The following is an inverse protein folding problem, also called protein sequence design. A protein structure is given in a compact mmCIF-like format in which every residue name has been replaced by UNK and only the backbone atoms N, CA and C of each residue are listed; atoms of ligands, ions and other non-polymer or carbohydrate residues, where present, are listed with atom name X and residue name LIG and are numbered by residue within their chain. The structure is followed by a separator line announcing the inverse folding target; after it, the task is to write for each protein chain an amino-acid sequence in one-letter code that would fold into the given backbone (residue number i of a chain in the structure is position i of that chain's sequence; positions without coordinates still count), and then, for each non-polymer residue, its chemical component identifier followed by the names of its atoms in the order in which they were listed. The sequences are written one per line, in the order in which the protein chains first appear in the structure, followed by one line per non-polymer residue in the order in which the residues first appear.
data_IF_702156238834
#
_entry.id   IF_702156238834
#
_cell.length_a   1.000
_cell.length_b   1.000
_cell.length_c   1.000
_cell.angle_alpha   90.00
_cell.angle_beta   90.00
_cell.angle_gamma   90.00
#
_symmetry.space_group_name_H-M   'P 1'
#
loop_
_entity.id
_entity.type
_entity.pdbx_description
1 polymer ?
#
# COMPACT_ATOMS: atom_id res chain seq x y z
N UNK A 1 28.53 16.87 26.98
CA UNK A 1 28.03 16.14 26.15
C UNK A 1 26.57 15.67 26.04
N UNK A 2 25.71 16.00 25.09
CA UNK A 2 24.67 16.55 25.29
C UNK A 2 23.59 15.09 24.95
N UNK A 3 22.36 15.26 25.85
CA UNK A 3 21.14 13.48 25.69
C UNK A 3 21.17 13.30 24.11
N UNK A 4 21.02 14.45 23.29
CA UNK A 4 21.17 14.19 21.82
C UNK A 4 21.87 13.22 21.19
N UNK A 5 22.48 12.24 22.01
CA UNK A 5 23.85 11.75 20.47
C UNK A 5 23.37 10.02 21.04
N UNK A 6 22.36 10.08 22.25
CA UNK A 6 21.86 8.71 22.70
C UNK A 6 20.49 8.56 22.17
N UNK A 7 19.73 9.63 21.61
CA UNK A 7 18.31 9.02 21.54
C UNK A 7 18.47 9.06 20.29
N UNK A 8 19.36 9.60 19.18
CA UNK A 8 19.84 9.31 17.36
C UNK A 8 19.11 7.99 16.88
N UNK A 9 19.13 6.75 17.76
CA UNK A 9 18.60 5.39 17.26
C UNK A 9 17.24 5.43 17.35
N UNK A 10 16.40 6.29 18.06
CA UNK A 10 15.44 6.53 18.42
C UNK A 10 14.33 7.14 17.69
N UNK A 11 15.03 8.12 16.95
CA UNK A 11 14.70 8.92 16.23
C UNK A 11 14.30 8.83 14.57
N UNK A 12 13.23 9.44 14.24
CA UNK A 12 13.12 9.09 12.31
C UNK A 12 14.05 9.99 12.06
N UNK A 13 14.74 9.47 11.02
CA UNK A 13 16.32 10.06 10.32
C UNK A 13 16.01 10.83 9.21
N UNK A 14 16.67 12.02 9.15
CA UNK A 14 15.81 13.16 8.10
C UNK A 14 16.96 12.92 6.51
N UNK A 15 16.17 12.60 5.52
CA UNK A 15 17.46 11.86 4.19
C UNK A 15 17.88 13.04 3.96
N UNK A 16 18.75 12.96 2.72
CA UNK A 16 19.13 14.12 1.98
C UNK A 16 18.41 15.07 1.11
N UNK A 17 16.90 14.31 0.55
CA UNK A 17 15.76 15.20 -0.19
C UNK A 17 14.88 15.67 0.91
N UNK A 18 15.25 15.95 2.35
CA UNK A 18 14.47 16.13 3.40
C UNK A 18 13.22 15.98 4.00
N UNK A 19 12.96 14.66 3.45
CA UNK A 19 11.79 13.82 3.73
C UNK A 19 12.59 12.61 5.03
N UNK A 20 12.05 12.13 5.64
CA UNK A 20 12.27 11.18 6.90
C UNK A 20 12.07 10.19 6.92
N UNK A 21 13.42 9.24 6.75
CA UNK A 21 12.56 7.43 7.11
C UNK A 21 12.64 7.63 8.92
N UNK A 22 12.05 5.95 8.65
CA UNK A 22 12.01 5.24 10.60
C UNK A 22 13.53 5.68 10.94
N UNK A 23 13.26 5.26 12.10
CA UNK A 23 13.99 5.23 12.91
C UNK A 23 15.59 3.63 13.16
N UNK A 24 16.72 4.02 12.96
CA UNK A 24 17.34 2.69 13.02
C UNK A 24 16.90 1.79 14.14
N UNK A 25 16.78 2.12 15.08
CA UNK A 25 15.94 1.45 16.02
C UNK A 25 14.83 0.61 15.90
N UNK A 26 13.90 1.14 15.07
CA UNK A 26 12.31 0.78 14.33
C UNK A 26 12.99 -0.61 13.49
N UNK A 27 13.70 0.37 12.21
CA UNK A 27 14.27 -0.51 11.25
C UNK A 27 14.57 -1.96 12.16
N UNK A 28 15.53 -2.06 13.06
CA UNK A 28 15.99 -3.15 13.14
C UNK A 28 14.77 -4.22 14.22
N UNK A 29 13.75 -3.92 14.21
CA UNK A 29 12.54 -5.07 15.19
C UNK A 29 11.43 -4.82 14.15
N UNK A 30 11.43 -3.76 13.04
CA UNK A 30 10.26 -3.75 12.82
C UNK A 30 10.80 -4.54 10.82
N UNK A 31 11.90 -4.63 10.60
CA UNK A 31 11.89 -5.33 8.65
C UNK A 31 12.66 -6.31 8.92
N UNK A 32 12.66 -7.28 8.05
CA UNK A 32 13.09 -8.67 7.84
C UNK A 32 13.96 -8.77 6.94
N UNK A 33 14.88 -9.50 6.48
CA UNK A 33 15.62 -9.55 5.54
C UNK A 33 15.31 -10.77 4.74
N UNK A 34 14.27 -11.30 5.34
CA UNK A 34 13.63 -13.00 4.70
C UNK A 34 12.17 -12.76 5.04
N UNK A 35 11.63 -13.07 4.18
CA UNK A 35 10.01 -13.51 4.69
C UNK A 35 9.69 -15.18 5.08
N UNK A 36 9.09 -14.96 5.56
CA UNK A 36 8.13 -16.89 5.80
C UNK A 36 7.22 -17.41 4.62
N UNK A 37 7.35 -16.95 3.62
CA UNK A 37 7.15 -17.35 2.44
C UNK A 37 7.84 -18.31 1.95
N UNK A 38 6.90 -19.29 1.29
CA UNK A 38 6.97 -20.96 0.88
C UNK A 38 6.43 -20.99 -0.25
N UNK A 39 7.04 -21.34 -1.33
CA UNK A 39 6.41 -21.55 -2.47
C UNK A 39 5.04 -22.58 -2.18
N UNK A 40 3.23 -22.18 -2.74
CA UNK A 40 2.46 -22.86 -2.69
C UNK A 40 2.25 -23.71 -4.05
N UNK A 41 2.23 -25.04 -4.04
CA UNK A 41 1.02 -25.77 -5.05
C UNK A 41 -0.20 -25.94 -4.88
N UNK A 42 -0.99 -25.34 -4.94
CA UNK A 42 -2.88 -25.32 -5.35
C UNK A 42 -3.10 -26.29 -6.15
N UNK A 43 -3.57 -27.14 -5.49
CA UNK A 43 -4.34 -28.32 -6.44
C UNK A 43 -4.96 -27.71 -7.32
N UNK A 44 -5.91 -27.00 -7.31
CA UNK A 44 -6.93 -26.30 -8.54
C UNK A 44 -6.07 -24.78 -8.85
N UNK A 45 -5.69 -24.43 -9.87
CA UNK A 45 -5.15 -23.01 -9.97
C UNK A 45 -6.02 -22.18 -11.53
N UNK A 46 -6.01 -21.23 -11.48
CA UNK A 46 -6.51 -20.37 -12.41
C UNK A 46 -6.30 -20.78 -13.78
N UNK A 47 -6.94 -20.90 -14.35
CA UNK A 47 -6.67 -21.17 -16.07
C UNK A 47 -7.37 -20.16 -16.70
N UNK A 48 -7.89 -19.06 -16.51
CA UNK A 48 -8.40 -17.97 -17.24
C UNK A 48 -7.66 -17.40 -17.90
N UNK A 49 -7.33 -16.05 -18.57
CA UNK A 49 -6.43 -14.92 -19.02
C UNK A 49 -6.67 -13.33 -18.52
N UNK A 50 -7.34 -13.29 -17.05
CA UNK A 50 -7.74 -12.47 -16.84
C UNK A 50 -6.75 -12.19 -15.49
N UNK A 51 -6.08 -10.88 -15.37
CA UNK A 51 -4.45 -10.59 -15.09
C UNK A 51 -5.50 -9.67 -13.57
N UNK A 52 -4.92 -10.13 -12.48
CA UNK A 52 -5.12 -8.85 -11.18
C UNK A 52 -4.90 -7.46 -11.66
N UNK A 53 -5.57 -6.48 -11.15
CA UNK A 53 -5.06 -4.93 -11.46
C UNK A 53 -4.46 -4.65 -9.87
N UNK A 54 -3.19 -4.53 -10.14
CA UNK A 54 -2.53 -4.12 -8.41
C UNK A 54 -2.54 -2.83 -8.57
N UNK A 55 -3.04 -1.75 -7.53
CA UNK A 55 -3.36 -0.41 -7.63
C UNK A 55 -2.05 -0.21 -6.50
N UNK A 56 -1.14 0.59 -7.08
CA UNK A 56 0.03 1.16 -6.10
C UNK A 56 0.12 2.69 -6.04
N UNK A 57 0.54 3.34 -4.71
CA UNK A 57 1.04 4.63 -5.03
C UNK A 57 2.12 5.07 -6.08
N UNK A 58 2.31 6.31 -6.26
CA UNK A 58 3.59 6.51 -6.82
C UNK A 58 3.66 8.34 -6.63
N UNK A 59 2.94 8.62 -5.27
CA UNK A 59 3.23 9.37 -4.22
C UNK A 59 3.52 8.91 -2.69
N UNK A 60 5.68 9.01 -2.65
CA UNK A 60 5.59 8.56 -1.44
C UNK A 60 6.12 9.82 -0.25
N UNK A 61 5.57 11.01 -0.58
CA UNK A 61 5.63 12.05 0.34
C UNK A 61 4.52 12.36 1.40
N UNK A 62 4.44 11.39 2.58
CA UNK A 62 3.20 12.16 3.60
C UNK A 62 3.79 12.95 4.40
N UNK A 63 3.10 14.40 4.41
CA UNK A 63 2.74 15.18 5.23
C UNK A 63 2.37 14.92 6.34
N UNK A 64 3.65 14.96 7.18
CA UNK A 64 2.79 15.22 8.86
C UNK A 64 2.31 16.27 9.64
N UNK A 65 1.26 16.01 10.72
CA UNK A 65 0.83 17.48 11.39
C UNK A 65 1.95 18.23 12.06
N UNK A 66 3.11 18.18 11.92
CA UNK A 66 4.27 18.65 12.22
C UNK A 66 5.15 19.33 11.04
N UNK A 67 4.69 19.38 10.20
CA UNK A 67 5.22 20.05 8.37
C UNK A 67 6.45 18.87 8.22
N UNK A 68 6.81 17.51 8.63
CA UNK A 68 7.98 17.17 8.34
C UNK A 68 7.13 15.96 7.58
N UNK A 69 8.22 15.53 6.42
CA UNK A 69 7.13 14.78 5.43
C UNK A 69 8.03 13.21 5.63
N UNK A 70 7.33 12.38 5.99
CA UNK A 70 7.81 10.80 5.75
C UNK A 70 7.57 10.32 4.69
N UNK A 71 9.20 9.67 4.29
CA UNK A 71 9.46 8.94 3.25
C UNK A 71 8.95 7.29 3.08
N UNK A 72 7.66 7.26 2.38
CA UNK A 72 7.26 6.36 2.35
C UNK A 72 6.30 5.78 1.35
N UNK A 73 5.79 4.78 0.63
CA UNK A 73 5.43 4.29 -0.43
C UNK A 73 4.04 3.25 0.11
N UNK A 74 4.69 1.78 -1.46
CA UNK A 74 3.70 0.86 -0.73
C UNK A 74 4.84 0.25 0.09
N UNK A 75 4.34 -0.54 1.03
CA UNK A 75 5.29 -1.67 1.61
C UNK A 75 5.42 -3.05 1.43
N UNK A 76 6.76 -3.09 0.64
CA UNK A 76 7.04 -4.41 -0.31
C UNK A 76 6.98 -5.36 -0.21
N UNK A 77 6.85 -6.06 1.45
CA UNK A 77 6.43 -7.56 1.64
C UNK A 77 4.91 -7.38 1.69
N UNK A 78 3.77 -6.63 2.12
CA UNK A 78 2.59 -6.26 1.80
C UNK A 78 1.86 -6.62 0.25
N UNK A 79 2.74 -5.85 -0.59
CA UNK A 79 2.47 -5.88 -2.06
C UNK A 79 2.49 -7.21 -2.83
N UNK A 80 4.19 -8.03 -2.24
CA UNK A 80 4.87 -9.05 -3.07
C UNK A 80 4.43 -9.79 -2.44
N UNK A 81 4.20 -10.69 -1.05
CA UNK A 81 3.79 -11.70 -0.86
C UNK A 81 2.44 -12.04 -1.28
N UNK A 82 1.07 -11.39 -1.29
CA UNK A 82 0.03 -11.92 -1.66
C UNK A 82 0.24 -12.23 -3.14
N UNK A 83 0.72 -11.15 -3.63
CA UNK A 83 1.29 -11.21 -5.55
C UNK A 83 2.01 -13.10 -5.83
N UNK A 84 2.75 -12.99 -4.58
CA UNK A 84 3.68 -14.76 -4.76
C UNK A 84 2.56 -15.38 -4.37
N UNK A 85 1.66 -15.38 -4.04
CA UNK A 85 0.41 -16.15 -4.12
C UNK A 85 -0.46 -16.56 -5.25
N UNK A 86 -1.08 -15.32 -5.45
CA UNK A 86 -1.76 -14.73 -6.43
C UNK A 86 -1.08 -15.43 -7.69
N UNK A 87 0.50 -15.22 -7.98
CA UNK A 87 1.22 -15.87 -8.94
C UNK A 87 1.13 -17.40 -9.14
N UNK A 88 1.39 -18.28 -7.68
CA UNK A 88 1.31 -19.72 -7.62
C UNK A 88 0.01 -20.50 -7.94
N UNK A 89 -1.05 -19.48 -7.69
CA UNK A 89 -2.37 -19.83 -8.11
C UNK A 89 -2.50 -19.56 -9.76
N UNK A 90 -1.72 -19.24 -10.22
CA UNK A 90 -1.83 -18.89 -11.50
C UNK A 90 -2.37 -17.53 -12.25
N UNK A 91 -2.35 -16.68 -11.62
CA UNK A 91 -2.70 -15.23 -12.11
C UNK A 91 -1.20 -14.19 -12.22
N UNK A 92 -2.32 -13.60 -13.10
CA UNK A 92 -0.82 -12.42 -13.74
C UNK A 92 -1.48 -11.18 -13.47
N UNK A 93 -0.49 -10.28 -13.37
CA UNK A 93 -0.92 -8.82 -13.02
C UNK A 93 -0.89 -8.27 -13.71
N UNK A 94 -1.71 -6.66 -14.07
CA UNK A 94 -1.42 -5.10 -14.49
C UNK A 94 -0.86 -4.39 -13.11
N UNK A 95 -0.13 -3.37 -13.39
CA UNK A 95 -0.10 -2.60 -12.51
C UNK A 95 -0.19 -1.27 -12.52
N UNK A 96 -0.99 -0.24 -12.07
CA UNK A 96 -1.40 0.81 -12.35
C UNK A 96 -1.63 1.47 -11.08
N UNK A 97 -1.43 3.18 -11.19
CA UNK A 97 -1.08 4.28 -10.24
C UNK A 97 -1.75 5.33 -11.08
N UNK A 98 -2.40 6.36 -9.96
CA UNK A 98 -2.91 7.51 -10.61
C UNK A 98 -2.78 8.00 -11.54
N UNK A 99 -1.57 8.87 -11.63
CA UNK A 99 -0.92 9.54 -12.63
C UNK A 99 -0.14 8.72 -13.53
N UNK A 100 0.08 7.50 -13.87
CA UNK A 100 0.72 6.41 -14.52
C UNK A 100 2.80 7.16 -13.83
N UNK A 101 2.85 7.21 -13.06
CA UNK A 101 3.92 7.72 -12.68
C UNK A 101 4.58 6.00 -11.81
N UNK A 102 5.47 6.14 -12.07
CA UNK A 102 6.76 4.54 -11.15
C UNK A 102 5.73 4.79 -9.47
N UNK A 103 6.05 2.84 -9.17
CA UNK A 103 5.28 2.58 -8.22
C UNK A 103 6.72 3.30 -7.40
N UNK A 104 6.09 3.92 -6.17
CA UNK A 104 6.80 4.05 -4.96
C UNK A 104 6.84 3.16 -3.95
N UNK A 105 7.74 2.45 -3.67
CA UNK A 105 8.34 1.31 -2.60
C UNK A 105 8.59 1.93 -1.31
N UNK A 106 8.51 1.20 -0.20
CA UNK A 106 9.30 1.55 1.13
C UNK A 106 10.51 0.56 1.08
N UNK A 107 11.71 0.82 0.63
CA UNK A 107 12.87 0.12 0.16
C UNK A 107 13.60 0.17 1.62
N UNK A 108 13.38 0.90 2.70
CA UNK A 108 14.09 0.44 4.05
C UNK A 108 13.35 -0.61 4.28
N UNK A 109 11.90 -1.44 4.28
CA UNK A 109 11.23 -2.52 4.22
C UNK A 109 12.01 -3.56 3.56
N UNK A 110 12.64 -3.26 2.69
CA UNK A 110 12.73 -4.18 1.27
C UNK A 110 13.63 -5.78 1.57
N UNK A 111 12.60 -7.16 1.79
CA UNK A 111 13.88 -8.09 2.17
C UNK A 111 14.82 -8.69 1.40
N UNK A 112 15.80 -7.55 1.94
CA UNK A 112 16.64 -8.05 0.59
C UNK A 112 17.98 -9.84 0.47
N UNK A 113 17.42 -10.80 1.49
CA UNK A 113 17.58 -11.66 1.12
C UNK A 113 16.74 -12.84 0.58
N UNK A 114 15.62 -12.26 0.44
CA UNK A 114 13.87 -13.17 -0.03
C UNK A 114 14.17 -13.15 -1.57
N UNK A 115 14.78 -14.55 -2.07
CA UNK A 115 14.89 -14.86 -3.38
C UNK A 115 13.43 -14.99 -4.56
N UNK A 116 12.45 -15.00 -3.69
CA UNK A 116 11.18 -15.41 -3.97
C UNK A 116 10.57 -13.90 -4.51
N UNK A 117 10.39 -12.93 -3.54
CA UNK A 117 10.68 -11.52 -3.56
C UNK A 117 10.88 -11.03 -4.54
N UNK A 118 12.32 -11.09 -4.44
CA UNK A 118 13.59 -10.61 -5.78
C UNK A 118 13.11 -10.98 -7.09
N UNK A 119 12.62 -12.41 -7.64
CA UNK A 119 12.24 -13.05 -8.31
C UNK A 119 10.99 -12.40 -8.86
N UNK A 120 9.88 -12.09 -8.16
CA UNK A 120 8.88 -11.52 -8.33
C UNK A 120 8.77 -10.00 -8.88
N UNK A 121 9.94 -9.51 -7.91
CA UNK A 121 9.90 -7.70 -8.15
C UNK A 121 10.47 -7.63 -9.80
N UNK A 122 11.36 -8.33 -10.02
CA UNK A 122 12.60 -8.34 -11.24
C UNK A 122 11.06 -8.26 -12.57
N UNK A 123 10.21 -9.72 -12.19
CA UNK A 123 9.03 -9.93 -13.12
C UNK A 123 7.98 -8.78 -13.54
N UNK A 124 8.05 -8.02 -12.49
CA UNK A 124 7.23 -6.88 -12.50
C UNK A 124 7.71 -5.47 -12.90
N UNK A 125 8.85 -5.66 -12.73
CA UNK A 125 9.99 -4.42 -12.71
C UNK A 125 9.27 -3.47 -13.92
N UNK A 126 9.42 -3.83 -14.90
CA UNK A 126 8.72 -3.17 -16.04
C UNK A 126 7.54 -2.50 -15.96
N UNK A 127 6.35 -3.16 -15.23
CA UNK A 127 5.12 -2.84 -15.02
C UNK A 127 5.27 -2.04 -13.91
N UNK A 128 5.90 -2.00 -13.28
CA UNK A 128 5.97 -0.93 -11.83
C UNK A 128 6.64 0.34 -12.42
N UNK A 129 7.58 0.49 -13.40
CA UNK A 129 8.80 1.49 -13.53
C UNK A 129 7.18 2.43 -14.97
N UNK A 130 6.69 1.35 -15.54
CA UNK A 130 5.87 2.16 -16.14
C UNK A 130 3.94 2.00 -15.80
N UNK A 131 3.68 1.75 -15.10
CA UNK A 131 2.56 1.72 -14.81
C UNK A 131 1.29 2.31 -15.96
N UNK A 132 0.00 1.31 -15.80
CA UNK A 132 -1.11 2.12 -16.21
C UNK A 132 -1.69 3.24 -15.64
N UNK A 133 -2.32 4.14 -16.21
CA UNK A 133 -2.76 5.22 -15.77
C UNK A 133 -3.84 5.12 -15.03
N UNK A 134 -4.39 5.17 -14.09
CA UNK A 134 -5.78 4.81 -13.85
C UNK A 134 -7.25 5.66 -14.73
N UNK A 135 -6.90 6.53 -15.12
CA UNK A 135 -7.67 7.15 -16.22
C UNK A 135 -7.87 6.41 -17.30
N UNK A 136 -6.48 6.04 -18.07
CA UNK A 136 -6.50 4.70 -18.99
C UNK A 136 -7.47 3.74 -18.98
N UNK A 137 -7.26 3.39 -17.87
CA UNK A 137 -8.79 1.96 -17.89
C UNK A 137 -10.00 2.11 -17.74
N UNK A 138 -10.20 2.04 -19.28
CA UNK A 138 -11.81 2.47 -19.14
C UNK A 138 -13.04 1.29 -18.38
N UNK A 139 -12.40 0.14 -18.45
CA UNK A 139 -13.28 -0.59 -17.96
C UNK A 139 -12.80 -2.24 -16.57
N UNK A 140 -13.18 -2.43 -16.07
CA UNK A 140 -12.91 -3.70 -15.15
C UNK A 140 -12.81 -5.25 -15.94
N UNK A 141 -13.56 -5.32 -16.76
CA UNK A 141 -14.06 -6.56 -17.34
C UNK A 141 -12.91 -7.39 -18.01
N UNK A 142 -12.07 -6.71 -17.94
CA UNK A 142 -10.55 -7.32 -18.17
C UNK A 142 -9.77 -8.01 -17.37
N UNK A 143 -10.56 -7.91 -16.13
CA UNK A 143 -9.72 -8.43 -14.67
C UNK A 143 -10.36 -9.34 -13.91
N UNK A 144 -9.80 -9.81 -13.19
CA UNK A 144 -9.94 -11.11 -12.41
C UNK A 144 -10.25 -10.31 -11.04
N UNK A 145 -9.74 -9.63 -10.35
CA UNK A 145 -9.56 -9.07 -9.34
C UNK A 145 -9.09 -7.71 -9.40
N UNK A 146 -8.70 -6.98 -7.84
CA UNK A 146 -7.96 -6.04 -7.78
C UNK A 146 -7.48 -5.76 -6.13
N UNK A 147 -6.47 -5.69 -6.39
CA UNK A 147 -5.58 -5.54 -5.21
C UNK A 147 -4.87 -4.35 -5.13
N UNK A 148 -5.17 -3.98 -3.72
CA UNK A 148 -4.33 -2.74 -3.07
C UNK A 148 -3.31 -3.11 -2.00
N UNK A 149 -2.42 -2.90 -2.46
CA UNK A 149 -1.42 -3.06 -1.08
C UNK A 149 -1.22 -1.72 -0.26
N UNK A 150 -0.69 -1.82 1.05
CA UNK A 150 -0.80 -1.23 2.15
C UNK A 150 0.77 -0.74 1.94
N UNK A 151 1.39 -0.07 2.90
CA UNK A 151 2.23 1.03 3.48
C UNK A 151 1.75 2.39 3.84
N UNK A 152 2.13 3.25 4.40
CA UNK A 152 0.99 4.79 4.56
C UNK A 152 1.45 5.33 3.00
N UNK A 153 1.96 5.25 2.10
CA UNK A 153 1.51 5.94 0.41
C UNK A 153 0.51 5.75 0.42
N UNK A 154 -0.23 4.83 0.69
CA UNK A 154 -1.52 4.28 0.00
C UNK A 154 -2.60 5.27 0.43
N UNK A 155 -2.15 5.77 1.51
CA UNK A 155 -2.91 7.04 2.03
C UNK A 155 -2.82 8.68 1.67
N UNK A 156 -2.20 8.88 0.57
CA UNK A 156 -1.63 9.91 0.11
C UNK A 156 -2.52 10.30 -1.30
N UNK A 157 -2.38 10.13 -2.21
CA UNK A 157 -3.10 9.97 -3.43
C UNK A 157 -4.35 9.62 -4.27
N UNK A 158 -4.56 8.13 -3.04
CA UNK A 158 -5.11 7.11 -3.56
C UNK A 158 -6.56 7.48 -2.99
N UNK A 159 -6.98 7.81 -1.96
CA UNK A 159 -8.08 8.05 -1.27
C UNK A 159 -8.85 9.21 -1.65
N UNK A 160 -8.56 10.39 -2.53
CA UNK A 160 -9.20 11.67 -3.35
C UNK A 160 -8.92 11.06 -5.04
N UNK A 161 -8.52 10.08 -5.80
CA UNK A 161 -8.74 9.76 -6.94
C UNK A 161 -10.07 9.61 -7.55
N UNK A 162 -10.47 10.33 -8.15
CA UNK A 162 -11.87 10.36 -8.92
C UNK A 162 -12.13 8.63 -9.41
N UNK A 163 -10.88 8.85 -10.20
CA UNK A 163 -10.97 7.41 -11.16
C UNK A 163 -10.70 6.56 -10.26
N UNK A 164 -9.93 6.28 -9.49
CA UNK A 164 -9.87 4.85 -8.62
C UNK A 164 -11.53 4.41 -7.88
N UNK A 165 -11.94 5.52 -7.44
CA UNK A 165 -13.50 5.46 -7.13
C UNK A 165 -14.34 4.89 -8.18
N UNK A 166 -14.30 5.37 -9.20
CA UNK A 166 -14.74 5.15 -10.65
C UNK A 166 -14.82 3.50 -10.63
N UNK A 167 -13.43 3.08 -10.82
CA UNK A 167 -13.53 1.83 -10.91
C UNK A 167 -13.55 0.74 -9.93
N UNK A 168 -13.35 1.62 -8.13
CA UNK A 168 -13.88 0.59 -7.31
C UNK A 168 -15.44 0.33 -7.11
N UNK A 169 -16.05 1.62 -7.79
CA UNK A 169 -17.72 1.30 -7.77
C UNK A 169 -18.21 0.51 -8.62
N UNK A 170 -17.20 0.52 -10.01
CA UNK A 170 -17.71 -0.56 -10.67
C UNK A 170 -17.16 -2.34 -9.93
N UNK A 171 -16.34 -2.38 -9.50
CA UNK A 171 -15.88 -3.76 -8.55
C UNK A 171 -16.83 -3.66 -7.81
N UNK A 172 -17.17 -3.06 -7.46
CA UNK A 172 -18.75 -3.26 -6.26
C UNK A 172 -19.96 -3.81 -7.13
N UNK A 173 -19.86 -3.08 -8.33
CA UNK A 173 -21.69 -3.13 -8.82
C UNK A 173 -21.10 -4.52 -9.81
N UNK A 174 -20.07 -4.92 -9.83
CA UNK A 174 -19.83 -6.72 -10.96
C UNK A 174 -19.68 -7.45 -9.74
N UNK A 175 -19.69 -7.00 -8.13
CA UNK A 175 -19.20 -8.72 -7.42
C UNK A 175 -18.09 -8.74 -7.38
N UNK A 176 -16.65 -7.45 -7.91
CA UNK A 176 -15.53 -8.24 -8.58
C UNK A 176 -14.43 -8.34 -7.00
N UNK A 177 -13.76 -9.09 -6.71
CA UNK A 177 -13.17 -9.03 -5.88
C UNK A 177 -11.93 -8.20 -5.82
N UNK A 178 -12.43 -7.29 -4.53
CA UNK A 178 -11.17 -6.11 -3.99
C UNK A 178 -10.62 -6.62 -2.70
N UNK A 179 -8.94 -6.65 -3.15
CA UNK A 179 -8.04 -7.35 -2.06
C UNK A 179 -7.42 -6.43 -1.41
N UNK A 180 -7.39 -6.24 0.11
CA UNK A 180 -6.19 -5.10 0.34
C UNK A 180 -5.90 -5.10 1.73
N UNK A 181 -4.78 -4.52 2.72
CA UNK A 181 -4.18 -4.96 3.99
C UNK A 181 -4.19 -3.43 4.47
N UNK A 182 -3.46 -3.34 5.93
CA UNK A 182 -2.50 -2.79 6.69
C UNK A 182 -3.63 -1.30 6.03
N UNK A 183 -2.69 0.02 5.58
CA UNK A 183 -3.39 1.21 5.21
C UNK A 183 -3.50 1.05 3.52
N UNK A 184 -3.87 -0.04 3.04
CA UNK A 184 -4.25 -0.08 1.65
C UNK A 184 -6.00 -0.05 1.76
N UNK A 185 -6.68 -0.19 2.77
CA UNK A 185 -8.22 -0.03 2.38
C UNK A 185 -8.47 1.72 2.28
N UNK A 186 -7.65 2.60 3.25
CA UNK A 186 -7.45 3.99 2.48
C UNK A 186 -7.87 4.54 1.53
N UNK A 187 -7.71 3.32 0.55
CA UNK A 187 -8.39 3.50 -1.22
C UNK A 187 -9.42 3.64 -1.01
N UNK A 188 -10.42 2.69 -0.23
CA UNK A 188 -11.83 2.80 -0.78
C UNK A 188 -12.46 4.08 -0.86
N UNK A 189 -11.87 5.19 0.32
CA UNK A 189 -12.18 6.17 0.27
C UNK A 189 -12.59 7.10 -0.95
N UNK A 190 -11.80 6.74 -2.00
CA UNK A 190 -11.77 7.18 -3.62
C UNK A 190 -13.33 7.19 -3.77
N UNK A 191 -14.18 6.24 -3.39
CA UNK A 191 -15.82 6.02 -3.76
C UNK A 191 -17.09 7.27 -3.50
N UNK A 192 -15.68 7.98 -2.56
CA UNK A 192 -16.60 9.48 -2.01
C UNK A 192 -15.66 10.58 -3.06
N UNK A 193 -14.70 10.55 -3.84
CA UNK A 193 -14.34 11.51 -4.10
C UNK A 193 -14.98 12.18 -5.57
N UNK A 194 -15.91 11.66 -5.95
CA UNK A 194 -16.90 12.27 -7.10
C UNK A 194 -18.64 12.27 -6.33
N UNK A 195 -18.65 12.52 -5.14
CA UNK A 195 -19.67 13.07 -4.83
C UNK A 195 -20.35 11.78 -4.23
N UNK A 196 -19.84 10.76 -4.70
CA UNK A 196 -20.90 9.88 -4.68
C UNK A 196 -21.59 8.89 -2.92
N UNK A 197 -22.27 8.43 -2.96
CA UNK A 197 -22.46 7.27 -1.85
C UNK A 197 -21.50 6.18 -1.26
N UNK A 198 -20.89 6.09 -0.55
CA UNK A 198 -19.63 5.47 -0.34
C UNK A 198 -19.98 3.96 -0.20
N UNK A 199 -19.45 3.19 -1.45
CA UNK A 199 -19.68 1.82 -1.96
C UNK A 199 -19.60 0.65 -1.12
N UNK A 200 -18.52 0.92 0.20
CA UNK A 200 -18.34 -0.47 0.96
C UNK A 200 -19.23 0.06 2.28
N UNK A 201 -20.16 0.55 2.51
CA UNK A 201 -20.86 0.92 3.56
C UNK A 201 -21.54 -0.57 4.03
N UNK A 202 -21.47 -0.93 5.33
CA UNK A 202 -21.73 -1.88 5.99
C UNK A 202 -20.87 -3.16 5.44
N UNK A 203 -19.83 -3.42 5.20
CA UNK A 203 -19.04 -4.33 4.56
C UNK A 203 -18.25 -4.34 6.20
N UNK A 204 -17.13 -5.69 6.52
CA UNK A 204 -17.13 -5.90 7.35
C UNK A 204 -15.02 -5.79 7.06
N UNK A 205 -14.13 -5.29 7.62
CA UNK A 205 -13.08 -5.12 6.80
C UNK A 205 -11.73 -5.07 8.27
N UNK A 206 -10.27 -5.26 7.73
CA UNK A 206 -8.90 -5.03 8.51
C UNK A 206 -8.56 -4.01 8.19
N UNK A 207 -8.45 -3.28 9.12
CA UNK A 207 -6.81 -1.96 8.52
C UNK A 207 -5.66 -1.97 9.49
N UNK A 208 -4.93 -0.75 9.18
CA UNK A 208 -4.46 -0.66 10.09
C UNK A 208 -5.09 0.21 11.09
N UNK A 209 -4.63 0.24 12.64
CA UNK A 209 -4.85 1.36 14.05
C UNK A 209 -4.67 2.12 14.05
N UNK A 210 -5.46 3.42 13.99
CA UNK A 210 -4.89 4.60 14.62
C UNK A 210 -4.23 4.21 16.17
N UNK A 211 -4.56 3.67 16.39
CA UNK A 211 -3.69 3.93 18.27
C UNK A 211 -2.55 3.04 17.60
N UNK A 212 -1.84 2.46 16.84
CA UNK A 212 -0.71 1.77 16.42
C UNK A 212 0.23 3.03 16.08
N UNK A 213 -0.32 3.87 14.85
CA UNK A 213 -0.20 5.25 14.18
C UNK A 213 0.26 6.06 15.34
N UNK A 214 -0.78 6.38 16.14
CA UNK A 214 -0.62 7.54 16.99
C UNK A 214 0.34 6.97 18.17
N UNK A 215 1.13 5.77 18.17
CA UNK A 215 2.20 5.48 19.05
C UNK A 215 3.38 5.57 18.89
N UNK A 216 3.56 5.09 16.89
CA UNK A 216 4.67 4.68 16.52
C UNK A 216 5.71 6.01 16.32
N UNK A 217 4.96 7.25 15.89
CA UNK A 217 6.28 8.43 16.42
C UNK A 217 7.32 8.34 18.24
N UNK A 218 6.60 7.59 19.04
CA UNK A 218 7.17 7.74 20.23
C UNK A 218 8.94 7.18 20.53
N UNK A 219 8.84 5.89 19.09
CA UNK A 219 10.07 5.07 18.78
C UNK A 219 10.13 5.55 17.63
N UNK A 220 10.00 6.79 17.41
CA UNK A 220 10.48 7.35 15.50
C UNK A 220 10.34 6.49 14.60
N UNK A 221 8.96 5.59 14.33
CA UNK A 221 8.93 4.96 13.05
C UNK A 221 8.65 6.20 12.16
N UNK A 222 6.93 6.45 12.48
CA UNK A 222 7.28 8.23 11.83
C UNK A 222 7.89 9.11 12.59
N UNK A 223 7.72 10.44 12.00
CA UNK A 223 8.48 11.86 12.27
C UNK A 223 7.95 12.42 12.86
N UNK A 224 6.73 12.58 12.83
CA UNK A 224 5.54 12.88 13.72
C UNK A 224 3.96 12.61 13.50
N UNK A 225 2.94 12.81 14.24
CA UNK A 225 1.28 12.23 14.20
C UNK A 225 1.25 12.40 12.55
N UNK A 226 0.39 11.51 12.56
CA UNK A 226 -0.52 11.17 11.43
C UNK A 226 -1.58 12.49 10.83
N UNK A 227 -1.44 12.73 9.38
CA UNK A 227 -2.03 14.41 8.96
C UNK A 227 -3.84 13.80 9.31
N UNK A 228 -4.25 12.16 9.17
CA UNK A 228 -5.41 12.19 9.32
C UNK A 228 -5.56 10.83 9.54
N UNK A 229 -6.46 10.03 10.11
CA UNK A 229 -6.96 8.77 11.14
C UNK A 229 -7.45 8.01 9.76
N UNK A 230 -6.42 6.34 9.28
CA UNK A 230 -7.59 5.48 8.37
C UNK A 230 -8.47 4.94 9.03
N UNK A 231 -8.25 4.58 10.37
CA UNK A 231 -9.81 3.42 10.63
C UNK A 231 -10.59 4.56 10.75
N UNK A 232 -10.31 5.95 11.94
CA UNK A 232 -11.70 6.45 11.93
C UNK A 232 -12.61 6.83 10.83
N UNK A 233 -11.47 7.55 9.58
CA UNK A 233 -12.32 7.38 8.37
C UNK A 233 -12.96 6.59 8.08
N UNK A 234 -12.69 5.63 7.46
CA UNK A 234 -13.38 4.14 6.96
C UNK A 234 -14.75 3.79 7.86
N UNK A 235 -14.83 3.88 8.98
CA UNK A 235 -15.76 3.55 10.74
C UNK A 235 -16.78 5.03 9.56
N UNK A 236 -16.05 6.26 9.83
CA UNK A 236 -17.32 7.36 9.33
C UNK A 236 -18.14 7.05 8.27
N UNK A 237 -17.80 6.37 7.53
CA UNK A 237 -18.49 5.77 6.33
C UNK A 237 -19.39 4.17 6.44
N UNK A 238 -18.95 4.04 7.86
CA UNK A 238 -19.45 2.62 8.13
C UNK A 238 -19.59 1.18 7.77
N UNK A 239 -17.95 1.06 7.10
CA UNK A 239 -17.23 0.29 7.51
C UNK A 239 -17.03 -0.41 9.26
N UNK A 240 -17.25 -1.85 9.30
CA UNK A 240 -17.11 -2.28 10.62
C UNK A 240 -15.52 -2.75 10.98
#
# INVERSE_FOLDING_TARGET
MGLSKWLHPLTAQKTEDGTYDPSPFTLALGTSTKTSYIAQNYETKYTGNKPILVICTDDGKMKMKNDKVFNTGNHPIEMFLPMLHFRDAGFTFDIATVSGGPVVLEMWAYPTKDEHVKSLHESVQSMMEKPKKLADIESLDGYAAIFIPGGHGAMVNLPESVELGRLLHEAHDKGLPTVTLCHGPAALLATKAGEKEFAYGGYKSVCFTDKTDGTTPSFGYLPGQMPWKCQEALETQGIE
#
